data_IF_316134754493
#
_entry.id   IF_316134754493
#
_cell.length_a   1.000
_cell.length_b   1.000
_cell.length_c   1.000
_cell.angle_alpha   90.00
_cell.angle_beta   90.00
_cell.angle_gamma   90.00
#
_symmetry.space_group_name_H-M   'P 1'
#
loop_
_entity.id
_entity.type
_entity.pdbx_description
1 polymer ?
#
# COMPACT_ATOMS: atom_id res chain seq x y z
N UNK A 1 -56.70 -37.10 14.11
CA UNK A 1 -56.11 -38.02 13.56
C UNK A 1 -56.13 -38.16 11.82
N UNK A 2 -55.14 -38.21 10.60
CA UNK A 2 -53.77 -37.93 10.54
C UNK A 2 -52.92 -37.92 9.54
N UNK A 3 -51.78 -37.62 9.86
CA UNK A 3 -50.41 -36.73 9.24
C UNK A 3 -50.68 -36.95 7.68
N UNK A 4 -49.74 -35.64 7.13
CA UNK A 4 -48.74 -35.78 6.08
C UNK A 4 -48.70 -34.52 5.86
N UNK A 5 -47.20 -33.73 5.19
CA UNK A 5 -45.78 -33.99 5.87
C UNK A 5 -45.59 -33.11 4.81
N UNK A 6 -44.08 -32.41 6.06
CA UNK A 6 -43.16 -32.03 5.64
C UNK A 6 -42.28 -31.03 4.05
N UNK A 7 -42.30 -29.63 3.91
CA UNK A 7 -41.17 -29.14 3.27
C UNK A 7 -41.12 -27.68 3.32
N UNK A 8 -40.42 -27.08 4.07
CA UNK A 8 -39.01 -26.41 3.74
C UNK A 8 -39.02 -25.65 2.63
N UNK A 9 -38.40 -24.97 3.02
CA UNK A 9 -38.01 -23.86 2.09
C UNK A 9 -38.63 -22.36 1.99
N UNK A 10 -37.84 -20.86 1.74
CA UNK A 10 -36.80 -20.25 1.64
C UNK A 10 -37.19 -18.97 2.14
N UNK A 11 -36.16 -17.64 2.71
CA UNK A 11 -35.07 -17.93 2.40
C UNK A 11 -34.60 -16.39 3.34
N UNK A 12 -33.19 -16.98 4.07
CA UNK A 12 -32.43 -16.33 4.75
C UNK A 12 -31.93 -15.37 3.00
N UNK A 13 -31.77 -13.75 3.04
CA UNK A 13 -31.41 -12.85 2.61
C UNK A 13 -30.03 -12.85 3.03
N UNK A 14 -28.45 -13.62 2.96
CA UNK A 14 -27.72 -13.71 3.17
C UNK A 14 -27.23 -12.37 1.71
N UNK A 15 -27.33 -11.26 2.06
CA UNK A 15 -26.78 -10.35 1.19
C UNK A 15 -24.91 -10.67 1.62
N UNK A 16 -24.59 -11.39 0.36
CA UNK A 16 -23.25 -11.54 0.16
C UNK A 16 -22.57 -10.11 0.05
N UNK A 17 -22.76 -8.89 0.87
CA UNK A 17 -21.25 -8.43 0.15
C UNK A 17 -20.13 -8.81 -0.16
N UNK A 18 -19.99 -8.48 -1.12
CA UNK A 18 -18.80 -8.60 -2.08
C UNK A 18 -17.67 -7.31 -1.30
N UNK A 19 -16.93 -7.93 -0.11
CA UNK A 19 -16.08 -7.45 0.05
C UNK A 19 -15.06 -7.03 -1.01
N UNK A 20 -14.74 -5.92 -1.08
CA UNK A 20 -13.90 -5.54 -2.26
C UNK A 20 -12.45 -5.98 -1.21
N UNK A 21 -11.77 -6.59 -2.04
CA UNK A 21 -10.45 -7.17 -0.97
C UNK A 21 -9.49 -5.84 -1.44
N UNK A 22 -9.32 -4.63 -0.86
CA UNK A 22 -8.34 -3.93 -1.07
C UNK A 22 -6.90 -4.72 -0.80
N UNK A 23 -6.35 -5.36 -1.61
CA UNK A 23 -5.44 -5.22 -0.78
C UNK A 23 -4.16 -4.56 -0.75
N UNK A 24 -3.08 -4.91 0.11
CA UNK A 24 -1.93 -4.08 0.20
C UNK A 24 -1.21 -3.62 -0.85
N UNK A 25 -0.16 -2.62 -0.77
CA UNK A 25 0.60 -2.68 -1.82
C UNK A 25 1.66 -3.96 -1.15
N UNK A 26 1.92 -4.39 -2.73
CA UNK A 26 2.31 -5.67 -3.12
C UNK A 26 3.67 -5.69 -2.84
N UNK A 27 4.62 -4.60 -2.85
CA UNK A 27 6.00 -4.78 -3.01
C UNK A 27 6.81 -3.56 -3.09
N UNK A 28 7.50 -3.21 -2.49
CA UNK A 28 8.46 -2.24 -2.66
C UNK A 28 10.18 -2.07 -3.07
N UNK A 29 10.46 -1.21 -4.20
CA UNK A 29 11.52 -1.69 -4.95
C UNK A 29 12.34 -0.05 -4.58
N UNK A 30 13.41 -0.08 -4.48
CA UNK A 30 14.44 1.30 -4.10
C UNK A 30 14.99 0.99 -4.83
N UNK A 31 16.02 2.12 -5.35
CA UNK A 31 17.26 2.65 -5.63
C UNK A 31 17.98 4.08 -5.20
N UNK A 32 19.21 4.15 -5.21
CA UNK A 32 20.02 5.08 -4.74
C UNK A 32 20.93 5.68 -5.49
N UNK A 33 20.54 7.39 -5.89
CA UNK A 33 21.83 8.01 -6.46
C UNK A 33 22.97 8.66 -5.80
N UNK A 34 23.78 8.32 -5.13
CA UNK A 34 24.58 8.76 -3.95
C UNK A 34 24.98 10.28 -4.66
N UNK A 35 25.13 10.31 -5.99
CA UNK A 35 25.44 11.66 -6.39
C UNK A 35 24.76 13.08 -6.53
N UNK A 36 23.41 12.33 -6.38
CA UNK A 36 22.22 13.71 -6.21
C UNK A 36 21.35 13.37 -4.66
N UNK A 37 22.32 12.46 -3.97
CA UNK A 37 21.89 12.23 -3.13
C UNK A 37 19.76 11.60 -3.37
N UNK A 38 19.43 10.85 -4.07
CA UNK A 38 18.06 10.68 -4.69
C UNK A 38 17.92 9.63 -3.98
N UNK A 39 16.54 8.61 -3.18
CA UNK A 39 16.05 8.09 -2.92
C UNK A 39 15.34 7.87 -4.23
N UNK A 40 15.10 6.91 -5.08
CA UNK A 40 14.08 6.41 -5.87
C UNK A 40 12.89 5.37 -5.03
N UNK A 41 11.85 5.37 -4.85
CA UNK A 41 11.08 4.49 -4.01
C UNK A 41 9.51 4.50 -5.47
N UNK A 42 9.37 2.57 -5.74
CA UNK A 42 8.46 2.09 -6.63
C UNK A 42 7.97 1.21 -5.67
N UNK A 43 6.11 1.45 -5.47
CA UNK A 43 5.71 0.66 -5.02
C UNK A 43 4.43 0.08 -5.85
N UNK A 44 4.48 -1.27 -5.94
CA UNK A 44 3.69 -1.74 -6.55
C UNK A 44 2.54 -2.09 -5.83
N UNK A 45 1.76 -1.25 -6.46
CA UNK A 45 0.16 -1.86 -6.06
C UNK A 45 -0.93 -1.54 -7.63
N UNK A 46 -1.24 -2.87 -7.92
CA UNK A 46 -2.03 -2.89 -8.64
C UNK A 46 -3.38 -2.25 -8.58
N UNK A 47 -4.32 -1.23 -9.14
CA UNK A 47 -5.26 -0.65 -8.81
C UNK A 47 -6.54 -0.31 -9.62
N UNK A 48 -7.75 -0.49 -9.28
CA UNK A 48 -8.58 -0.45 -10.59
C UNK A 48 -8.94 0.96 -10.93
N UNK A 49 -8.92 2.14 -10.11
CA UNK A 49 -8.72 3.48 -10.19
C UNK A 49 -8.15 3.77 -9.11
N UNK A 50 -7.20 5.02 -9.71
CA UNK A 50 -5.83 5.13 -9.18
C UNK A 50 -6.59 6.57 -8.19
N UNK A 51 -7.81 7.05 -8.44
CA UNK A 51 -7.84 8.27 -7.83
C UNK A 51 -8.62 7.51 -6.41
N UNK A 52 -9.49 6.61 -6.41
CA UNK A 52 -9.92 5.88 -5.38
C UNK A 52 -9.66 4.68 -4.52
N UNK A 53 -8.47 4.13 -5.02
CA UNK A 53 -7.51 3.00 -4.03
C UNK A 53 -6.30 3.76 -5.32
N UNK A 54 -5.75 3.50 -3.88
CA UNK A 54 -3.59 4.35 -4.30
C UNK A 54 -3.10 4.18 -2.94
N UNK A 55 -1.69 4.26 -3.26
CA UNK A 55 -0.83 4.76 -1.94
C UNK A 55 -1.62 6.03 -1.30
N UNK A 56 -1.62 6.34 -0.14
CA UNK A 56 -1.75 7.60 0.19
C UNK A 56 -0.38 8.16 0.61
N UNK A 57 0.46 7.48 1.14
CA UNK A 57 1.67 7.48 1.41
C UNK A 57 2.99 6.66 1.33
N UNK A 58 4.51 7.24 1.51
CA UNK A 58 5.45 6.33 1.41
C UNK A 58 6.13 7.89 2.55
N UNK A 59 6.88 6.84 3.86
CA UNK A 59 7.80 7.58 4.46
C UNK A 59 9.07 6.57 4.77
N UNK A 60 9.90 7.50 4.62
CA UNK A 60 11.18 6.73 5.11
C UNK A 60 11.82 7.50 6.40
N UNK A 61 11.98 6.16 7.32
CA UNK A 61 12.60 6.87 8.80
C UNK A 61 14.32 6.16 8.81
N UNK A 62 14.62 6.86 9.62
CA UNK A 62 16.34 6.86 10.20
C UNK A 62 16.18 6.74 11.46
N UNK A 63 16.09 5.78 12.02
CA UNK A 63 16.77 4.89 13.31
C UNK A 63 15.40 4.99 14.12
N UNK A 64 14.34 4.77 13.47
CA UNK A 64 13.16 4.58 14.17
C UNK A 64 12.20 6.40 13.99
N UNK A 65 12.82 7.28 13.58
CA UNK A 65 12.71 8.38 13.63
C UNK A 65 12.40 8.67 11.86
N UNK A 66 11.23 9.89 11.57
CA UNK A 66 10.58 10.11 10.22
C UNK A 66 11.60 10.86 9.93
N UNK A 67 12.23 10.79 8.51
CA UNK A 67 12.91 11.63 8.01
C UNK A 67 12.59 12.13 6.55
N UNK A 68 11.46 11.47 6.02
CA UNK A 68 11.21 12.32 4.90
C UNK A 68 9.55 11.25 4.47
N UNK A 69 8.26 12.56 3.97
CA UNK A 69 7.31 11.72 3.94
C UNK A 69 6.68 12.38 2.79
N UNK A 70 5.70 11.13 2.20
CA UNK A 70 5.37 12.08 0.80
C UNK A 70 3.77 11.33 0.48
N UNK A 71 2.96 12.31 0.83
CA UNK A 71 1.50 12.21 0.34
C UNK A 71 0.87 12.23 -0.73
N UNK A 72 0.03 11.46 -1.52
CA UNK A 72 -0.54 11.15 -2.84
C UNK A 72 -2.33 11.47 -2.53
N UNK A 73 -2.70 11.78 -3.73
CA UNK A 73 -4.23 12.22 -3.86
C UNK A 73 -4.54 10.87 -4.81
N UNK A 74 -3.68 10.72 -5.75
CA UNK A 74 -3.81 9.62 -6.49
C UNK A 74 -2.12 8.57 -6.92
N UNK A 75 -2.85 7.48 -7.51
CA UNK A 75 -1.35 6.65 -8.10
C UNK A 75 -1.15 7.78 -9.22
N UNK A 76 0.34 7.23 -9.23
CA UNK A 76 0.56 7.60 -10.86
C UNK A 76 0.08 6.92 -12.05
N UNK A 77 0.07 5.10 -12.00
CA UNK A 77 -0.75 4.79 -12.88
C UNK A 77 -1.20 3.06 -12.02
N UNK A 78 -1.86 2.63 -12.98
CA UNK A 78 -2.71 1.77 -12.21
C UNK A 78 -1.97 0.07 -11.30
N UNK A 79 -0.85 0.43 -11.33
CA UNK A 79 0.48 -0.80 -11.10
C UNK A 79 1.07 -0.44 -9.75
N UNK A 80 1.41 1.00 -10.04
CA UNK A 80 2.53 1.35 -9.21
C UNK A 80 2.63 2.87 -9.42
N UNK A 81 3.41 3.03 -7.84
CA UNK A 81 3.47 4.48 -7.30
C UNK A 81 4.73 4.51 -7.40
N UNK A 82 5.47 5.99 -7.78
CA UNK A 82 6.83 6.33 -7.55
C UNK A 82 7.01 7.31 -6.72
N UNK A 83 7.99 7.60 -5.82
CA UNK A 83 8.10 8.41 -4.93
C UNK A 83 9.71 8.74 -5.29
N UNK A 84 10.09 10.36 -5.19
CA UNK A 84 11.20 10.91 -5.69
C UNK A 84 11.53 11.77 -4.46
N UNK A 85 12.63 10.85 -3.79
CA UNK A 85 13.00 11.81 -2.30
C UNK A 85 14.26 12.36 -2.00
N UNK A 86 14.66 13.69 -2.27
CA UNK A 86 16.22 13.93 -1.92
C UNK A 86 16.39 14.40 -0.75
N UNK A 87 17.39 13.96 0.42
CA UNK A 87 17.53 14.87 1.27
C UNK A 87 19.27 14.80 1.53
N UNK A 88 19.75 15.99 2.30
CA UNK A 88 20.85 15.67 2.63
C UNK A 88 21.47 14.74 3.48
N UNK A 89 20.56 13.65 4.27
CA UNK A 89 21.28 13.19 5.78
C UNK A 89 21.48 11.62 4.88
N UNK A 90 20.27 11.28 3.64
CA UNK A 90 20.59 10.53 2.85
C UNK A 90 21.66 10.02 1.98
N UNK A 91 22.24 9.52 2.92
CA UNK A 91 23.93 8.85 2.05
C UNK A 91 24.19 7.31 2.24
N UNK A 92 24.82 6.35 1.82
CA UNK A 92 25.73 5.40 1.86
C UNK A 92 26.19 4.92 3.17
N UNK A 93 25.86 3.59 3.94
CA UNK A 93 26.10 3.24 4.72
C UNK A 93 24.81 3.43 5.87
N UNK A 94 23.82 4.28 5.67
CA UNK A 94 22.71 4.33 6.58
C UNK A 94 21.89 3.21 6.59
N UNK A 95 21.30 3.20 7.45
CA UNK A 95 19.76 1.96 7.12
C UNK A 95 18.43 2.94 7.48
N UNK A 96 17.99 2.85 6.41
CA UNK A 96 16.44 3.59 6.49
C UNK A 96 15.22 2.18 6.78
N UNK A 97 14.10 3.00 6.86
CA UNK A 97 12.76 2.08 6.97
C UNK A 97 11.82 2.76 6.01
N UNK A 98 11.25 2.01 5.43
CA UNK A 98 10.37 2.99 4.06
C UNK A 98 8.90 2.13 4.54
N UNK A 99 7.90 2.25 4.85
CA UNK A 99 6.80 2.37 4.63
C UNK A 99 6.16 3.09 3.87
N UNK A 100 5.34 2.56 2.35
CA UNK A 100 3.92 2.91 2.11
C UNK A 100 2.59 2.40 2.60
N UNK A 101 1.87 3.31 2.26
CA UNK A 101 0.25 2.87 2.82
C UNK A 101 -0.67 3.15 1.89
N UNK A 102 -1.57 2.15 2.05
CA UNK A 102 -2.84 2.86 1.25
C UNK A 102 -3.62 2.73 1.97
N UNK A 103 -4.37 4.52 0.85
CA UNK A 103 -5.30 5.23 1.28
C UNK A 103 -7.01 4.37 1.77
N UNK A 104 -6.99 2.71 1.82
CA UNK A 104 -7.92 2.40 2.16
C UNK A 104 -8.08 1.49 3.27
N UNK A 105 -6.75 0.27 3.03
CA UNK A 105 -6.13 -0.25 3.68
C UNK A 105 -4.64 -0.74 3.90
N UNK A 106 -4.09 -1.63 4.76
CA UNK A 106 -2.45 -1.86 4.51
C UNK A 106 -1.45 -1.21 4.21
N UNK A 107 -0.28 -1.40 4.39
CA UNK A 107 0.75 -1.11 3.98
C UNK A 107 2.17 -2.28 3.99
N UNK A 108 2.92 -1.82 3.00
CA UNK A 108 4.39 -3.05 2.57
C UNK A 108 5.39 -1.98 3.34
N UNK A 109 6.32 -2.76 4.30
CA UNK A 109 7.59 -2.22 4.92
C UNK A 109 8.18 -3.05 4.60
N UNK A 110 9.88 -1.71 4.28
CA UNK A 110 11.30 -2.49 3.72
C UNK A 110 11.78 -1.38 4.65
N UNK A 111 12.90 -2.52 5.38
CA UNK A 111 14.33 -1.95 6.01
C UNK A 111 15.63 -2.07 4.51
N UNK A 112 16.24 -1.41 4.55
CA UNK A 112 17.86 -0.68 3.82
C UNK A 112 18.65 -0.35 4.12
N UNK A 113 20.03 -1.41 4.08
CA UNK A 113 21.14 -0.36 4.22
C UNK A 113 21.35 0.67 2.69
N UNK A 114 21.64 2.19 2.83
CA UNK A 114 22.25 2.28 1.32
C UNK A 114 23.56 2.14 1.14
#
# INVERSE_FOLDING_TARGET
>A
MLAMKKLLFSFVGLMVASAVWAHPPKELKTSFDPMKRLLIISVVHPVKDVAKHFVVSVEVKQEGEKLLAQKYYSQYDNQTQYAYMISPDIKAGIKLEIEARCNIIGSVKKSLTL
#
